data_IF_548676646317
#
_entry.id   IF_548676646317
#
_cell.length_a   1.000
_cell.length_b   1.000
_cell.length_c   1.000
_cell.angle_alpha   90.00
_cell.angle_beta   90.00
_cell.angle_gamma   90.00
#
_symmetry.space_group_name_H-M   'P 1'
#
loop_
_entity.id
_entity.type
_entity.pdbx_description
1 polymer ?
#
# COMPACT_ATOMS: atom_id res chain seq x y z
N UNK A 1 -0.97 -12.26 18.82
CA UNK A 1 -0.82 -10.83 17.81
C UNK A 1 -2.05 -10.37 17.34
N UNK A 2 -2.52 -9.50 17.17
CA UNK A 2 -3.58 -8.30 16.00
C UNK A 2 -2.74 -7.49 15.16
N UNK A 3 -3.42 -7.70 14.06
CA UNK A 3 -2.99 -7.00 13.09
C UNK A 3 -4.31 -6.35 12.37
N UNK A 4 -4.20 -5.11 12.20
CA UNK A 4 -5.09 -3.99 11.68
C UNK A 4 -4.85 -3.76 10.12
N UNK A 5 -5.40 -4.71 9.64
CA UNK A 5 -4.94 -4.49 7.85
C UNK A 5 -6.53 -5.16 7.74
N UNK A 6 -7.07 -4.75 6.77
CA UNK A 6 -8.42 -4.63 6.19
C UNK A 6 -7.96 -5.09 4.49
N UNK A 7 -6.92 -5.32 3.93
CA UNK A 7 -7.26 -6.48 3.12
C UNK A 7 -5.39 -6.21 2.77
N UNK A 8 -5.57 -7.73 2.30
CA UNK A 8 -4.43 -8.49 2.25
C UNK A 8 -3.55 -8.50 1.10
N UNK A 9 -1.99 -8.00 0.79
CA UNK A 9 -1.30 -8.25 -0.29
C UNK A 9 -1.25 -7.04 -1.58
N UNK A 10 -1.94 -5.97 -1.12
CA UNK A 10 -1.73 -5.05 -2.34
C UNK A 10 -0.36 -4.71 -2.50
N UNK A 11 -0.16 -5.04 -3.48
CA UNK A 11 1.12 -4.54 -4.50
C UNK A 11 1.53 -3.16 -4.72
N UNK A 12 2.58 -2.45 -3.70
CA UNK A 12 3.15 -0.90 -3.80
C UNK A 12 3.05 -0.47 -5.10
N UNK A 13 3.28 -1.37 -6.26
CA UNK A 13 3.34 -1.02 -7.88
C UNK A 13 1.87 -0.91 -7.99
N UNK A 14 0.80 -1.26 -7.16
CA UNK A 14 -0.91 -0.89 -7.84
C UNK A 14 -1.20 0.29 -7.26
N UNK A 15 -0.26 0.90 -5.87
CA UNK A 15 -0.35 2.23 -5.36
C UNK A 15 -0.09 3.03 -6.56
N UNK A 16 0.99 2.28 -6.46
CA UNK A 16 1.80 3.92 -7.73
C UNK A 16 1.64 3.85 -8.90
N UNK A 17 0.58 2.79 -9.46
CA UNK A 17 -0.26 3.30 -11.01
C UNK A 17 -1.56 3.93 -10.96
N UNK A 18 -2.28 3.83 -9.62
CA UNK A 18 -3.29 5.13 -9.35
C UNK A 18 -2.65 6.11 -8.93
N UNK A 19 -1.42 6.40 -8.00
CA UNK A 19 -1.10 7.86 -8.03
C UNK A 19 -0.84 8.27 -9.44
N UNK A 20 0.25 7.95 -10.14
CA UNK A 20 0.75 7.70 -11.71
C UNK A 20 -0.62 8.54 -12.63
N UNK A 21 -1.55 7.69 -12.44
CA UNK A 21 -2.86 8.09 -13.17
C UNK A 21 -3.47 9.64 -12.55
N UNK A 22 -3.78 9.64 -11.74
CA UNK A 22 -4.40 10.55 -11.10
C UNK A 22 -3.56 11.81 -11.49
N UNK A 23 -2.32 11.79 -10.92
CA UNK A 23 -1.53 12.96 -10.90
C UNK A 23 -1.27 13.00 -12.28
N UNK A 24 -1.68 12.58 -13.46
CA UNK A 24 -0.75 12.65 -14.54
C UNK A 24 1.11 12.93 -14.37
N UNK A 25 1.26 11.88 -13.80
CA UNK A 25 3.08 11.73 -13.64
C UNK A 25 3.68 10.47 -14.38
N UNK A 26 4.90 10.32 -14.73
CA UNK A 26 5.45 9.03 -15.13
C UNK A 26 5.76 7.82 -14.44
N UNK A 27 5.10 6.92 -14.65
CA UNK A 27 6.36 5.61 -13.70
C UNK A 27 7.28 5.32 -14.33
N UNK A 28 8.49 5.58 -13.64
CA UNK A 28 9.92 4.80 -13.99
C UNK A 28 10.17 3.69 -12.94
N UNK A 29 11.09 2.55 -14.00
CA UNK A 29 11.76 1.39 -13.14
C UNK A 29 12.81 2.12 -12.81
N UNK A 30 13.78 1.74 -11.83
CA UNK A 30 14.83 1.66 -11.10
C UNK A 30 15.39 0.57 -10.41
N UNK A 31 16.64 0.80 -10.89
CA UNK A 31 17.66 -0.40 -10.30
C UNK A 31 17.71 -0.01 -8.48
N UNK A 32 17.71 -1.18 -7.98
CA UNK A 32 17.24 -1.34 -5.99
C UNK A 32 18.66 -0.61 -5.77
N UNK A 33 19.77 -0.16 -5.71
CA UNK A 33 21.03 0.59 -5.79
C UNK A 33 20.46 2.30 -5.91
N UNK A 34 19.62 2.71 -6.85
CA UNK A 34 19.62 4.07 -6.78
C UNK A 34 18.30 3.84 -5.93
N UNK A 35 17.68 3.17 -5.77
CA UNK A 35 16.27 3.31 -4.96
C UNK A 35 17.04 3.60 -3.80
N UNK A 36 17.39 2.75 -2.91
CA UNK A 36 18.20 2.79 -1.94
C UNK A 36 18.85 4.38 -1.79
N UNK A 37 19.60 4.63 -2.79
CA UNK A 37 20.40 6.12 -2.54
C UNK A 37 19.62 7.09 -2.61
N UNK A 38 17.96 7.04 -3.14
CA UNK A 38 17.17 8.31 -2.66
C UNK A 38 16.42 8.16 -1.39
N UNK A 39 15.78 6.81 -1.23
CA UNK A 39 14.88 6.18 -0.20
C UNK A 39 15.08 6.14 1.34
N UNK A 40 16.92 5.63 0.91
CA UNK A 40 17.33 5.12 2.27
C UNK A 40 17.07 4.16 2.80
N UNK A 41 16.76 3.35 3.82
CA UNK A 41 16.57 2.86 4.66
C UNK A 41 14.58 2.06 4.39
N UNK A 42 13.83 2.78 3.75
CA UNK A 42 12.23 2.72 3.44
C UNK A 42 12.53 1.92 2.10
N UNK A 43 13.51 2.19 1.26
CA UNK A 43 13.31 1.21 0.16
C UNK A 43 13.44 -0.32 0.37
N UNK A 44 13.90 -1.10 1.38
CA UNK A 44 13.94 -2.26 1.78
C UNK A 44 12.73 -2.60 2.82
N UNK A 45 11.73 -1.11 3.18
CA UNK A 45 10.73 -1.53 3.66
C UNK A 45 9.67 -1.54 2.43
N UNK A 46 9.61 -0.73 1.44
CA UNK A 46 8.79 -0.71 0.36
C UNK A 46 9.17 -1.76 -0.72
N UNK A 47 10.25 -2.43 -0.89
CA UNK A 47 10.54 -3.74 -1.71
C UNK A 47 9.91 -4.87 -1.00
N UNK A 48 10.06 -4.94 0.34
CA UNK A 48 10.09 -5.98 1.21
C UNK A 48 8.17 -6.68 1.07
N UNK A 49 8.25 -7.32 0.91
CA UNK A 49 6.88 -8.29 1.47
C UNK A 49 6.64 -8.31 2.93
N UNK A 50 5.35 -7.94 3.25
CA UNK A 50 4.54 -8.29 4.25
C UNK A 50 3.79 -8.67 4.46
N UNK A 51 3.50 -9.99 4.08
CA UNK A 51 1.91 -11.06 4.24
C UNK A 51 1.56 -10.63 5.94
N UNK A 52 0.30 -10.09 5.46
CA UNK A 52 -0.14 -10.10 7.44
C UNK A 52 -2.13 -9.90 7.57
N UNK A 53 -2.49 -10.83 7.83
CA UNK A 53 -3.29 -11.28 8.08
C UNK A 53 -4.14 -10.79 9.41
N UNK A 54 -5.31 -10.11 9.27
CA UNK A 54 -6.38 -9.45 10.59
C UNK A 54 -7.61 -10.43 11.27
N UNK A 55 -7.20 -12.14 10.60
CA UNK A 55 -8.59 -12.59 10.88
C UNK A 55 -8.53 -12.69 12.79
N UNK A 56 -7.43 -12.73 13.68
CA UNK A 56 -7.55 -12.66 14.85
C UNK A 56 -8.49 -11.58 15.23
N UNK A 57 -7.87 -10.40 15.34
CA UNK A 57 -8.23 -9.26 15.58
C UNK A 57 -9.68 -9.40 15.00
N UNK A 58 -10.34 -9.96 14.16
CA UNK A 58 -11.81 -9.61 13.59
C UNK A 58 -12.63 -10.60 15.10
N UNK A 59 -11.70 -11.69 14.75
CA UNK A 59 -12.78 -13.04 15.53
C UNK A 59 -12.45 -12.71 17.07
N UNK A 60 -11.24 -12.21 17.71
CA UNK A 60 -11.24 -11.93 19.26
C UNK A 60 -11.75 -10.86 19.57
N UNK A 61 -11.42 -9.54 18.52
CA UNK A 61 -12.19 -8.41 19.15
C UNK A 61 -13.60 -7.93 18.33
N UNK A 62 -13.96 -8.56 17.46
CA UNK A 62 -15.28 -8.52 16.87
C UNK A 62 -14.99 -6.87 16.00
N UNK A 63 -13.43 -6.92 15.78
CA UNK A 63 -13.25 -5.37 14.72
C UNK A 63 -13.60 -5.55 13.42
N UNK A 64 -14.24 -5.16 12.66
CA UNK A 64 -14.59 -5.22 11.20
C UNK A 64 -14.25 -4.32 10.50
N UNK A 65 -13.51 -4.16 8.83
CA UNK A 65 -13.10 -2.88 8.24
C UNK A 65 -14.02 -2.58 8.02
N UNK A 66 -14.50 -0.36 7.94
CA UNK A 66 -16.17 -0.38 7.60
C UNK A 66 -15.78 0.75 6.38
N UNK A 67 -14.26 1.13 6.07
CA UNK A 67 -14.25 1.66 4.63
C UNK A 67 -13.83 1.23 3.25
N UNK A 68 -13.61 2.13 2.64
CA UNK A 68 -13.51 1.16 0.91
C UNK A 68 -12.13 0.42 1.08
N UNK A 69 -12.10 -0.57 0.36
CA UNK A 69 -10.75 -0.40 -0.28
C UNK A 69 -9.70 0.11 -0.63
N UNK A 70 -8.40 -0.04 -0.30
CA UNK A 70 -7.09 1.02 -0.77
C UNK A 70 -7.34 1.64 -2.19
N UNK A 71 -7.49 0.51 -3.11
CA UNK A 71 -7.33 0.92 -5.31
C UNK A 71 -8.56 1.55 -5.08
N UNK A 72 -9.48 1.33 -4.08
CA UNK A 72 -11.29 2.19 -4.88
C UNK A 72 -10.68 3.04 -3.97
N UNK A 73 -10.86 3.45 -2.72
CA UNK A 73 -10.47 4.58 -2.20
C UNK A 73 -9.98 5.73 -2.91
N UNK A 74 -8.45 5.75 -3.26
CA UNK A 74 -7.26 6.03 -3.95
C UNK A 74 -8.19 6.15 -5.27
N UNK A 75 -8.84 5.39 -6.11
CA UNK A 75 -9.18 6.00 -7.47
C UNK A 75 -10.45 6.70 -7.10
N UNK A 76 -11.12 7.12 -6.04
CA UNK A 76 -12.15 8.02 -5.79
C UNK A 76 -11.68 9.38 -6.09
N UNK A 77 -10.46 9.48 -5.95
CA UNK A 77 -9.71 11.20 -6.14
C UNK A 77 -9.54 12.43 -4.99
N UNK A 78 -10.03 11.56 -4.10
CA UNK A 78 -10.03 12.22 -3.07
C UNK A 78 -8.77 13.42 -2.47
N UNK A 79 -7.64 12.45 -2.80
CA UNK A 79 -6.25 12.66 -2.07
C UNK A 79 -5.65 13.25 -3.21
N UNK A 80 -6.09 14.04 -4.15
CA UNK A 80 -5.28 14.51 -5.63
C UNK A 80 -6.17 15.64 -5.62
N UNK A 81 -6.47 16.37 -5.39
CA UNK A 81 -7.03 17.65 -5.44
C UNK A 81 -6.21 18.78 -4.15
#
# INVERSE_FOLDING_TARGET
MFHGVAEQGIPTKAIAEVISEKLSIPISLKMFDEVVGHFGFLAYVLAGDNPTLSKDTQEYLGWQPLHPALLKDLKAGKYFN
#
